data_IF_066007655318
#
_entry.id   IF_066007655318
#
_cell.length_a   1.000
_cell.length_b   1.000
_cell.length_c   1.000
_cell.angle_alpha   90.00
_cell.angle_beta   90.00
_cell.angle_gamma   90.00
#
_symmetry.space_group_name_H-M   'P 1'
#
loop_
_entity.id
_entity.type
_entity.pdbx_description
1 polymer ?
#
# COMPACT_ATOMS: atom_id res chain seq x y z
N UNK A 1 9.53 24.95 0.45
CA UNK A 1 9.30 25.39 2.01
C UNK A 1 10.45 24.47 3.24
N UNK A 2 10.41 25.99 4.09
CA UNK A 2 11.52 25.25 4.97
C UNK A 2 11.22 23.99 5.88
N UNK A 3 11.55 22.75 6.13
CA UNK A 3 10.86 21.66 7.78
C UNK A 3 10.69 23.29 8.83
N UNK A 4 11.68 24.00 8.78
CA UNK A 4 11.79 24.65 9.87
C UNK A 4 10.54 25.05 10.44
N UNK A 5 9.63 26.04 9.32
CA UNK A 5 8.25 26.47 9.34
C UNK A 5 7.02 25.39 9.62
N UNK A 6 7.47 24.41 8.83
CA UNK A 6 6.59 23.15 8.72
C UNK A 6 6.94 22.60 10.81
N UNK A 7 7.65 22.22 11.19
CA UNK A 7 7.70 21.85 12.52
C UNK A 7 7.28 22.85 13.57
N UNK A 8 7.32 24.03 13.37
CA UNK A 8 6.79 25.11 14.07
C UNK A 8 5.32 25.31 14.29
N UNK A 9 4.66 25.00 12.85
CA UNK A 9 3.01 24.87 12.76
C UNK A 9 2.42 23.47 13.54
N UNK A 10 3.26 22.50 13.21
CA UNK A 10 2.73 21.28 13.92
C UNK A 10 2.95 21.54 15.50
N UNK A 11 4.32 21.62 15.63
CA UNK A 11 4.44 22.17 17.42
C UNK A 11 3.15 23.20 17.94
N UNK A 12 3.05 24.51 17.31
CA UNK A 12 1.63 24.89 17.84
C UNK A 12 0.52 24.66 17.62
N UNK A 13 0.24 23.83 16.88
CA UNK A 13 -1.22 23.05 16.74
C UNK A 13 -2.43 23.85 15.91
N UNK A 14 -2.26 25.22 15.40
CA UNK A 14 -2.90 26.30 15.01
C UNK A 14 -2.42 27.27 14.30
N UNK A 15 -2.90 28.07 13.39
CA UNK A 15 -2.20 29.07 12.55
C UNK A 15 -3.58 30.29 12.80
N UNK A 16 -3.22 31.23 12.87
CA UNK A 16 -4.40 32.40 12.77
C UNK A 16 -4.11 33.36 11.43
N UNK A 17 -4.91 33.43 10.75
CA UNK A 17 -5.39 34.42 9.82
C UNK A 17 -6.20 35.12 9.80
N UNK A 18 -6.46 36.42 9.76
CA UNK A 18 -7.11 37.55 9.94
C UNK A 18 -8.10 37.30 11.27
N UNK A 19 -8.10 37.10 12.04
CA UNK A 19 -8.02 37.21 13.83
C UNK A 19 -8.54 35.67 13.51
N UNK A 20 -8.68 34.94 12.47
CA UNK A 20 -9.58 33.14 12.75
C UNK A 20 -8.46 32.38 13.34
N UNK A 21 -8.68 31.66 13.92
CA UNK A 21 -7.77 30.72 14.55
C UNK A 21 -8.05 29.26 13.80
N UNK A 22 -7.25 28.57 12.86
CA UNK A 22 -7.32 27.50 12.28
C UNK A 22 -6.43 26.19 12.68
N UNK A 23 -7.19 25.35 13.04
CA UNK A 23 -6.31 24.09 13.25
C UNK A 23 -5.24 23.64 12.39
N UNK A 24 -3.55 22.84 12.81
CA UNK A 24 -3.05 22.53 12.05
C UNK A 24 -2.97 21.35 12.61
N UNK A 25 -3.56 20.28 11.46
CA UNK A 25 -2.87 18.95 11.28
C UNK A 25 -1.56 18.17 10.52
N UNK A 26 -1.14 17.59 11.12
CA UNK A 26 0.27 16.98 10.14
C UNK A 26 -0.93 15.88 9.20
N UNK A 27 -0.92 16.13 7.58
CA UNK A 27 -1.22 15.30 6.79
C UNK A 27 -0.60 13.78 6.89
N UNK A 28 -1.27 12.97 6.99
CA UNK A 28 -0.65 11.74 7.27
C UNK A 28 -0.80 11.25 5.98
N UNK A 29 -0.41 11.26 4.87
CA UNK A 29 -0.98 10.22 3.43
C UNK A 29 -0.56 9.12 3.62
N UNK A 30 -1.95 8.30 2.98
CA UNK A 30 -1.98 6.97 3.48
C UNK A 30 -0.72 6.11 2.59
N UNK A 31 -0.38 5.30 3.63
CA UNK A 31 0.41 4.39 2.91
C UNK A 31 0.27 3.58 1.42
N UNK A 32 1.03 3.60 0.38
CA UNK A 32 0.70 2.97 -0.73
C UNK A 32 0.76 1.39 -0.74
N UNK A 33 -0.29 0.71 -0.84
CA UNK A 33 0.20 -0.72 -0.87
C UNK A 33 0.46 -0.92 -2.19
N UNK A 34 1.77 -1.98 -1.90
CA UNK A 34 2.67 -2.65 -3.29
C UNK A 34 1.63 -3.48 -3.37
N UNK A 35 1.07 -4.08 -4.82
CA UNK A 35 0.33 -4.98 -5.34
C UNK A 35 2.03 -5.39 -6.33
N UNK A 36 2.07 -6.74 -6.17
CA UNK A 36 2.64 -7.35 -7.48
C UNK A 36 2.15 -7.45 -8.97
N UNK A 37 2.66 -7.03 -9.60
CA UNK A 37 2.08 -7.29 -11.09
C UNK A 37 2.34 -8.49 -11.69
N UNK A 38 2.80 -9.49 -11.11
CA UNK A 38 3.18 -10.99 -11.71
C UNK A 38 2.28 -12.30 -10.91
N UNK A 39 2.02 -12.22 -9.36
CA UNK A 39 1.30 -12.67 -8.78
C UNK A 39 0.36 -12.30 -8.00
N UNK A 40 -0.56 -10.82 -8.32
CA UNK A 40 -0.95 -10.22 -7.49
C UNK A 40 -0.94 -10.32 -6.12
N UNK A 41 0.09 -10.97 -5.53
CA UNK A 41 0.54 -10.77 -3.83
C UNK A 41 0.52 -9.28 -3.25
N UNK A 42 0.69 -8.91 -2.27
CA UNK A 42 0.73 -7.92 -1.33
C UNK A 42 1.81 -8.01 -0.76
N UNK A 43 2.77 -6.84 -0.72
CA UNK A 43 4.13 -6.56 0.02
C UNK A 43 5.31 -6.75 -0.70
N UNK A 44 5.47 -6.98 -1.81
CA UNK A 44 6.49 -6.82 -2.35
C UNK A 44 6.43 -6.48 -4.11
N UNK A 45 7.65 -6.40 -4.86
CA UNK A 45 7.78 -6.07 -6.38
C UNK A 45 7.80 -7.06 -7.31
N UNK A 46 7.81 -6.82 -8.17
CA UNK A 46 7.86 -8.07 -9.51
C UNK A 46 8.96 -8.87 -9.29
N UNK A 47 10.28 -7.98 -9.31
CA UNK A 47 11.69 -8.32 -9.06
C UNK A 47 11.84 -9.38 -7.71
N UNK A 48 11.22 -9.36 -7.04
CA UNK A 48 11.49 -9.90 -5.84
C UNK A 48 10.33 -10.93 -5.77
N UNK A 49 9.49 -11.02 -6.49
CA UNK A 49 8.14 -12.25 -6.53
C UNK A 49 8.82 -13.63 -6.56
N UNK A 50 8.68 -14.66 -6.06
CA UNK A 50 9.15 -16.06 -5.98
C UNK A 50 8.28 -16.99 -6.50
N UNK A 51 7.29 -16.44 -6.99
CA UNK A 51 6.26 -17.27 -8.01
C UNK A 51 6.43 -17.58 -9.57
N UNK A 52 6.91 -18.66 -9.87
CA UNK A 52 7.18 -18.74 -11.21
C UNK A 52 5.74 -18.24 -12.43
N UNK A 53 4.53 -18.71 -11.75
CA UNK A 53 3.75 -18.58 -12.98
C UNK A 53 3.07 -16.93 -12.36
N UNK A 54 2.26 -16.59 -13.57
CA UNK A 54 1.55 -14.80 -13.21
C UNK A 54 0.12 -15.67 -12.81
N UNK A 55 -0.32 -14.77 -12.06
CA UNK A 55 -1.74 -14.66 -11.28
C UNK A 55 -2.86 -13.36 -12.66
N UNK A 56 -4.00 -13.80 -12.78
CA UNK A 56 -4.81 -13.47 -13.53
C UNK A 56 -4.99 -12.18 -12.77
N UNK A 57 -5.68 -10.51 -13.25
CA UNK A 57 -6.04 -10.32 -12.13
C UNK A 57 -7.50 -10.23 -11.98
N UNK A 58 -8.04 -10.55 -13.12
CA UNK A 58 -9.70 -11.21 -13.49
C UNK A 58 -10.11 -11.86 -12.95
N UNK A 59 -9.89 -13.74 -13.05
CA UNK A 59 -10.23 -14.79 -12.29
C UNK A 59 -9.39 -15.20 -11.43
N UNK A 60 -8.04 -14.60 -11.66
CA UNK A 60 -7.25 -15.39 -9.96
C UNK A 60 -6.50 -17.16 -10.31
N UNK A 61 -6.54 -16.87 -11.56
CA UNK A 61 -6.37 -18.00 -11.82
C UNK A 61 -4.49 -18.30 -12.29
N UNK A 62 -3.95 -19.12 -12.11
CA UNK A 62 -1.98 -18.87 -12.24
C UNK A 62 -2.06 -19.53 -13.93
N UNK A 63 -1.43 -18.38 -13.97
CA UNK A 63 -0.97 -18.78 -15.65
C UNK A 63 0.57 -18.63 -15.91
N UNK A 64 1.38 -19.81 -16.89
CA UNK A 64 2.78 -19.60 -17.36
C UNK A 64 2.81 -17.91 -18.28
N UNK A 65 2.19 -17.85 -19.19
CA UNK A 65 2.04 -16.84 -19.63
C UNK A 65 0.24 -15.92 -20.03
N UNK A 66 0.49 -15.01 -19.34
CA UNK A 66 -0.94 -13.95 -19.39
C UNK A 66 -1.20 -13.88 -20.47
N UNK A 67 -0.40 -13.48 -21.43
CA UNK A 67 -0.92 -13.43 -22.93
C UNK A 67 -1.65 -14.39 -23.44
N UNK A 68 -1.01 -15.33 -23.42
CA UNK A 68 -2.24 -16.80 -24.00
C UNK A 68 -2.89 -17.45 -23.14
N UNK A 69 -3.25 -16.85 -21.65
CA UNK A 69 -4.08 -17.30 -20.49
C UNK A 69 -5.82 -17.01 -21.53
N UNK A 70 -6.76 -17.76 -21.83
CA UNK A 70 -8.14 -18.03 -21.49
C UNK A 70 -8.53 -17.83 -20.28
N UNK A 71 -9.01 -16.52 -20.22
CA UNK A 71 -9.54 -15.59 -19.15
C UNK A 71 -11.22 -16.26 -18.66
N UNK A 72 -11.65 -16.86 -17.60
CA UNK A 72 -12.81 -17.35 -17.54
C UNK A 72 -14.15 -16.01 -16.97
N UNK A 73 -13.51 -14.83 -17.02
CA UNK A 73 -14.01 -13.52 -17.11
C UNK A 73 -14.64 -13.62 -15.49
N UNK A 74 -15.15 -14.70 -15.10
CA UNK A 74 -15.59 -14.56 -13.65
C UNK A 74 -14.56 -13.30 -13.09
N UNK A 75 -14.55 -12.49 -12.15
CA UNK A 75 -14.22 -11.57 -11.48
C UNK A 75 -13.85 -12.28 -9.67
N UNK A 76 -12.98 -12.57 -9.71
CA UNK A 76 -12.38 -12.99 -8.24
C UNK A 76 -10.84 -12.74 -7.24
N UNK A 77 -11.39 -11.55 -6.69
CA UNK A 77 -10.23 -11.72 -6.01
C UNK A 77 -9.09 -12.47 -5.32
N UNK A 78 -8.04 -12.93 -5.43
CA UNK A 78 -7.22 -14.35 -4.91
C UNK A 78 -6.79 -14.21 -3.63
N UNK A 79 -7.11 -13.05 -2.77
CA UNK A 79 -6.84 -12.69 -1.08
C UNK A 79 -8.29 -13.03 -0.46
N UNK A 80 -9.59 -12.53 -0.85
CA UNK A 80 -10.66 -12.55 -0.06
C UNK A 80 -11.54 -13.61 -0.77
N UNK A 81 -11.45 -13.90 -2.08
CA UNK A 81 -12.62 -14.45 -2.92
C UNK A 81 -13.98 -13.63 -3.35
N UNK A 82 -13.80 -12.38 -2.97
CA UNK A 82 -14.68 -11.82 -3.29
C UNK A 82 -15.10 -11.18 -4.92
N UNK A 83 -15.90 -10.20 -5.15
CA UNK A 83 -16.00 -10.20 -6.69
C UNK A 83 -15.56 -8.76 -6.93
N UNK A 84 -14.33 -8.70 -7.17
CA UNK A 84 -13.45 -7.64 -7.75
C UNK A 84 -12.33 -8.33 -8.26
N UNK A 85 -11.53 -6.75 -8.74
CA UNK A 85 -10.28 -7.85 -9.27
C UNK A 85 -9.17 -7.69 -8.16
N UNK A 86 -8.29 -8.22 -8.07
CA UNK A 86 -7.31 -8.86 -7.11
C UNK A 86 -6.37 -7.73 -7.18
N UNK A 87 -6.39 -6.47 -8.61
CA UNK A 87 -5.45 -5.09 -7.83
C UNK A 87 -6.33 -4.00 -7.74
N UNK A 88 -7.48 -4.56 -7.09
CA UNK A 88 -8.99 -3.48 -6.82
C UNK A 88 -8.29 -3.12 -5.13
N UNK A 89 -8.04 -1.72 -4.47
CA UNK A 89 -8.32 -1.22 -3.43
C UNK A 89 -9.27 -1.39 -2.56
N UNK A 90 -10.60 -1.47 -2.88
CA UNK A 90 -11.55 -2.18 -2.40
C UNK A 90 -12.01 -3.26 -1.71
N UNK A 91 -10.70 -3.96 -1.73
CA UNK A 91 -10.31 -5.65 -1.20
C UNK A 91 -10.44 -5.58 0.04
N UNK A 92 -11.17 -6.03 1.46
CA UNK A 92 -11.00 -6.04 2.68
C UNK A 92 -9.78 -5.76 3.34
N UNK A 93 -8.93 -7.28 2.56
CA UNK A 93 -7.54 -7.90 2.86
C UNK A 93 -6.42 -6.49 2.98
N UNK A 94 -6.47 -5.75 1.18
CA UNK A 94 -6.17 -4.89 0.88
C UNK A 94 -6.01 -3.84 2.23
N UNK A 95 -7.38 -2.99 2.50
CA UNK A 95 -7.65 -2.16 3.23
C UNK A 95 -6.96 -2.58 4.90
N UNK A 96 -6.79 -4.03 5.19
CA UNK A 96 -6.43 -3.84 6.51
C UNK A 96 -5.11 -3.89 6.28
N UNK A 97 -4.39 -4.24 5.52
CA UNK A 97 -2.80 -4.55 5.08
C UNK A 97 -2.55 -2.63 5.08
N UNK A 98 -3.52 -1.79 4.62
CA UNK A 98 -2.81 -0.42 3.93
C UNK A 98 -3.02 -0.10 5.93
N UNK A 99 -4.06 -0.14 6.30
CA UNK A 99 -4.32 0.47 7.54
C UNK A 99 -3.33 0.05 8.51
N UNK A 100 -2.68 -1.11 8.63
CA UNK A 100 -1.55 -1.46 9.52
C UNK A 100 -0.24 -0.92 9.23
N UNK A 101 0.08 -1.05 7.74
CA UNK A 101 1.14 -0.03 7.39
C UNK A 101 1.08 0.93 8.12
N UNK A 102 -0.06 2.13 7.67
CA UNK A 102 0.09 3.25 7.66
C UNK A 102 0.36 3.45 9.65
N UNK A 103 -0.70 2.87 10.19
CA UNK A 103 0.06 2.52 11.71
C UNK A 103 1.61 2.57 11.60
N UNK A 104 2.03 1.56 11.10
CA UNK A 104 3.64 1.49 11.33
C UNK A 104 4.18 2.68 11.17
N UNK A 105 3.97 2.88 10.15
CA UNK A 105 4.45 4.22 9.45
C UNK A 105 4.20 5.90 10.58
N UNK A 106 3.32 5.30 11.24
CA UNK A 106 2.59 6.55 12.33
C UNK A 106 3.52 6.42 13.82
N UNK A 107 3.92 4.82 14.17
CA UNK A 107 4.11 4.69 15.34
C UNK A 107 5.58 4.85 15.23
N UNK A 108 6.46 4.76 13.76
CA UNK A 108 7.65 4.49 13.79
C UNK A 108 8.34 6.29 13.77
N UNK A 109 9.31 6.83 15.22
CA UNK A 109 9.57 7.74 15.44
C UNK A 109 10.51 7.99 13.74
N UNK A 110 10.45 9.24 13.05
CA UNK A 110 10.81 9.67 11.75
C UNK A 110 12.64 9.07 11.95
N UNK A 111 12.62 8.30 11.73
CA UNK A 111 13.87 7.49 11.32
C UNK A 111 14.17 7.95 9.52
N UNK A 112 14.99 8.16 9.02
CA UNK A 112 15.35 8.15 7.47
C UNK A 112 15.20 6.64 6.84
N UNK A 113 14.05 6.48 6.40
CA UNK A 113 13.45 5.48 5.76
C UNK A 113 14.64 5.03 4.83
N UNK A 114 15.87 4.25 5.12
CA UNK A 114 16.82 3.72 4.13
C UNK A 114 16.24 2.53 3.33
N UNK A 115 15.65 3.32 1.94
CA UNK A 115 14.91 2.54 1.07
C UNK A 115 16.14 1.34 0.46
N UNK A 116 17.26 0.90 0.85
CA UNK A 116 18.22 -0.04 0.53
C UNK A 116 18.15 -1.11 0.58
N UNK A 117 17.41 -1.01 2.20
CA UNK A 117 17.46 -2.90 2.56
C UNK A 117 15.76 -3.21 3.06
N UNK A 118 15.70 -3.93 1.71
CA UNK A 118 14.70 -4.95 1.55
C UNK A 118 14.33 -6.42 2.57
N UNK A 119 14.92 -6.18 3.74
CA UNK A 119 15.02 -7.56 4.43
C UNK A 119 13.92 -6.99 5.81
N UNK A 120 12.96 -6.00 5.81
CA UNK A 120 11.97 -6.19 6.86
C UNK A 120 10.44 -6.38 6.77
N UNK A 121 10.68 -7.27 5.57
CA UNK A 121 8.81 -7.74 5.05
C UNK A 121 9.38 -9.18 4.66
N UNK A 122 9.69 -10.10 5.81
CA UNK A 122 9.43 -11.31 6.08
C UNK A 122 8.04 -11.78 6.61
N UNK A 123 7.13 -12.18 6.47
CA UNK A 123 6.10 -12.65 7.17
C UNK A 123 5.69 -13.88 7.21
N UNK A 124 5.84 -14.89 7.81
CA UNK A 124 5.82 -16.41 7.56
C UNK A 124 5.36 -17.41 7.24
N UNK A 125 5.62 -17.86 6.30
CA UNK A 125 4.69 -18.69 5.45
C UNK A 125 3.28 -19.77 5.63
#
# INVERSE_FOLDING_TARGET
MSNKIRNEWLERAYVTVHYIRYDVQEYLAQARVLICTKCCGIGHFRKQCKEQNETCRTCGDKCTDIKQHTCSQVIKCIRCSGQHKSNEMNCPIVKSFRANLTKQLLASPATPVNYNNSSLLQFPS
#
